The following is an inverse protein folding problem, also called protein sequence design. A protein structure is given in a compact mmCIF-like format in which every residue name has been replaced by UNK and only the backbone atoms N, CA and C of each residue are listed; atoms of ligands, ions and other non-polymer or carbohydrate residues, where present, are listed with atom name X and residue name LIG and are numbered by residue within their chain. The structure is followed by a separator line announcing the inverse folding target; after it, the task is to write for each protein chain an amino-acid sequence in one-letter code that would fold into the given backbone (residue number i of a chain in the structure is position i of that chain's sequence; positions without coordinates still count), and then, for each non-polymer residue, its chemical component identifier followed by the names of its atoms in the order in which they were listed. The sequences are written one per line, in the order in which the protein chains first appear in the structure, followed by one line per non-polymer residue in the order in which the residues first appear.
data_IF_918648788350
#
_entry.id   IF_918648788350
#
_cell.length_a   1.000
_cell.length_b   1.000
_cell.length_c   1.000
_cell.angle_alpha   90.00
_cell.angle_beta   90.00
_cell.angle_gamma   90.00
#
_symmetry.space_group_name_H-M   'P 1'
#
loop_
_entity.id
_entity.type
_entity.pdbx_description
1 polymer ?
#
# COMPACT_ATOMS: atom_id res chain seq x y z
N UNK A 1 16.47 5.86 3.56
CA UNK A 1 14.78 5.00 3.92
C UNK A 1 13.82 6.61 4.69
N UNK A 2 12.59 5.69 4.15
CA UNK A 2 11.77 7.34 4.03
C UNK A 2 10.63 6.97 5.49
N UNK A 3 10.96 7.86 6.00
CA UNK A 3 10.40 8.13 7.84
C UNK A 3 8.98 8.81 7.24
N UNK A 4 8.04 7.63 7.88
CA UNK A 4 6.57 8.26 7.76
C UNK A 4 5.99 8.38 9.02
N UNK A 5 5.25 9.70 9.39
CA UNK A 5 4.60 9.91 10.72
C UNK A 5 2.93 9.71 10.46
N UNK A 6 2.52 8.71 11.08
CA UNK A 6 1.31 8.32 10.71
C UNK A 6 0.45 9.37 11.36
N UNK A 7 -0.92 9.81 10.45
CA UNK A 7 -1.91 11.07 11.25
C UNK A 7 -2.27 10.18 12.49
N UNK A 8 -2.95 10.52 13.72
CA UNK A 8 -3.85 9.51 14.62
C UNK A 8 -4.82 9.16 13.73
N UNK A 9 -4.69 7.98 14.04
CA UNK A 9 -5.80 7.45 13.19
C UNK A 9 -7.34 6.79 14.22
N UNK A 10 -7.89 7.43 13.00
CA UNK A 10 -9.27 7.66 13.48
C UNK A 10 -9.74 5.87 13.15
N UNK A 11 -9.44 4.65 14.01
CA UNK A 11 -9.69 3.88 14.01
C UNK A 11 -10.95 2.89 14.63
N UNK A 12 -12.37 2.74 13.79
CA UNK A 12 -13.09 1.74 14.64
C UNK A 12 -12.40 0.55 14.61
N UNK A 13 -13.01 0.08 15.70
CA UNK A 13 -12.35 -1.33 16.34
C UNK A 13 -14.17 -1.78 17.06
N UNK A 14 -13.91 -3.24 16.71
CA UNK A 14 -14.89 -4.23 17.13
C UNK A 14 -14.29 -5.45 17.70
N UNK A 15 -14.92 -6.18 18.48
CA UNK A 15 -14.62 -7.25 18.79
C UNK A 15 -15.58 -8.40 17.82
N UNK A 16 -15.83 -9.45 17.13
CA UNK A 16 -16.75 -10.22 16.45
C UNK A 16 -16.01 -11.51 16.41
N UNK A 17 -16.79 -12.57 17.05
CA UNK A 17 -16.27 -13.81 17.07
C UNK A 17 -14.53 -14.28 17.63
N UNK A 18 -14.57 -13.24 18.92
CA UNK A 18 -13.38 -13.34 19.01
C UNK A 18 -12.42 -12.74 18.61
N UNK A 19 -12.20 -12.71 17.97
CA UNK A 19 -11.07 -11.12 17.12
C UNK A 19 -11.49 -9.44 16.84
N UNK A 20 -10.62 -9.05 16.91
CA UNK A 20 -10.49 -7.47 16.87
C UNK A 20 -10.49 -7.24 15.11
N UNK A 21 -11.44 -6.81 14.82
CA UNK A 21 -11.68 -6.32 13.34
C UNK A 21 -11.79 -4.76 13.66
N UNK A 22 -11.41 -4.10 11.94
CA UNK A 22 -11.50 -2.46 11.96
C UNK A 22 -11.85 -2.41 10.71
N UNK A 23 -12.80 -1.14 10.86
CA UNK A 23 -13.97 -0.76 9.91
C UNK A 23 -12.95 -0.26 8.61
N UNK A 24 -12.35 -0.73 7.66
CA UNK A 24 -11.98 -0.04 6.69
C UNK A 24 -13.42 0.69 5.80
N UNK A 25 -13.20 2.15 5.67
CA UNK A 25 -14.11 3.28 5.32
C UNK A 25 -13.98 3.13 3.70
N UNK A 26 -12.41 2.82 2.74
CA UNK A 26 -12.69 2.86 1.51
C UNK A 26 -13.30 1.68 0.73
N UNK A 27 -13.09 0.26 1.48
CA UNK A 27 -13.95 -1.19 1.10
C UNK A 27 -15.31 -0.82 2.18
N UNK A 28 -15.61 -0.15 2.79
CA UNK A 28 -16.88 0.13 3.11
C UNK A 28 -17.27 -1.52 4.43
N UNK A 29 -16.33 -1.97 4.62
CA UNK A 29 -16.27 -3.15 5.49
C UNK A 29 -15.10 -3.39 6.87
N UNK A 30 -16.13 -4.54 7.66
CA UNK A 30 -14.93 -4.54 8.49
C UNK A 30 -13.70 -5.73 8.49
N UNK A 31 -12.85 -5.57 8.48
CA UNK A 31 -11.67 -6.46 8.18
C UNK A 31 -10.97 -6.83 9.32
N UNK A 32 -10.21 -8.47 9.33
CA UNK A 32 -9.58 -8.80 10.45
C UNK A 32 -8.32 -8.08 10.69
N UNK A 33 -8.33 -7.29 11.80
CA UNK A 33 -7.11 -6.29 12.60
C UNK A 33 -5.84 -7.42 12.32
N UNK A 34 -5.10 -7.54 11.67
CA UNK A 34 -3.88 -8.18 11.93
C UNK A 34 -2.62 -6.77 12.13
N UNK A 35 -1.57 -7.02 12.35
CA UNK A 35 -0.15 -6.52 12.43
C UNK A 35 -0.44 -5.88 10.89
N UNK A 36 -0.40 -6.47 9.66
CA UNK A 36 -0.32 -6.09 8.32
C UNK A 36 -1.56 -5.05 7.91
N UNK A 37 -2.52 -5.32 8.30
CA UNK A 37 -3.71 -4.83 7.85
C UNK A 37 -3.70 -3.34 8.80
N UNK A 38 -3.45 -3.54 9.97
CA UNK A 38 -3.14 -1.87 10.48
C UNK A 38 -2.28 -1.29 10.00
N UNK A 39 -1.18 -1.68 9.17
CA UNK A 39 -0.08 -1.16 8.59
C UNK A 39 -0.44 -0.47 7.26
N UNK A 40 -1.31 -1.32 6.62
CA UNK A 40 -2.11 -0.97 5.28
C UNK A 40 -3.09 0.05 5.60
N UNK A 41 -4.05 -0.18 6.49
CA UNK A 41 -4.86 1.03 6.98
C UNK A 41 -4.53 2.53 7.36
N UNK A 42 -3.30 2.65 8.29
CA UNK A 42 -2.62 3.89 8.87
C UNK A 42 -1.56 3.76 7.05
N UNK A 43 -1.10 3.65 6.75
CA UNK A 43 -0.84 4.09 5.42
C UNK A 43 -1.53 4.50 4.58
N UNK A 44 -2.93 4.38 4.32
CA UNK A 44 -3.91 4.84 3.55
C UNK A 44 -4.05 5.93 4.02
N UNK A 45 -4.72 5.84 5.80
CA UNK A 45 -4.72 7.44 6.35
C UNK A 45 -3.33 8.52 5.67
N UNK A 46 -2.46 8.09 5.68
CA UNK A 46 -1.01 9.18 5.26
C UNK A 46 -1.16 9.51 3.93
N UNK A 47 -1.48 8.81 2.90
CA UNK A 47 -1.90 9.35 1.90
C UNK A 47 -2.80 10.11 1.55
N UNK A 48 -4.25 9.86 2.26
CA UNK A 48 -5.20 10.78 2.07
C UNK A 48 -5.12 11.72 2.91
N UNK A 49 -5.23 11.74 4.15
CA UNK A 49 -4.74 12.93 5.11
C UNK A 49 -3.66 13.55 5.05
N UNK A 50 -2.35 13.24 4.77
CA UNK A 50 -1.13 14.03 4.79
C UNK A 50 -0.57 14.21 3.19
N UNK A 51 -0.68 13.42 2.24
CA UNK A 51 -0.47 14.00 0.97
C UNK A 51 -1.21 13.82 0.10
N UNK A 52 -2.59 13.99 0.63
CA UNK A 52 -3.86 14.50 0.06
C UNK A 52 -4.31 13.86 -1.25
N UNK A 53 -4.07 12.36 -1.19
CA UNK A 53 -4.20 11.64 -2.39
C UNK A 53 -5.61 11.50 -2.50
N UNK A 54 -6.48 11.32 -3.88
CA UNK A 54 -7.65 10.99 -3.46
C UNK A 54 -8.69 9.87 -3.25
N UNK A 55 -9.34 9.60 -2.06
CA UNK A 55 -9.84 8.16 -1.82
C UNK A 55 -9.60 7.26 -3.26
N UNK A 56 -10.83 8.19 -3.74
CA UNK A 56 -11.18 7.84 -5.10
C UNK A 56 -10.33 6.97 -6.05
N UNK A 57 -9.75 7.11 -6.01
CA UNK A 57 -8.21 6.81 -7.21
C UNK A 57 -7.55 5.34 -6.13
N UNK A 58 -7.87 5.14 -4.44
CA UNK A 58 -7.19 3.84 -4.35
C UNK A 58 -7.68 2.97 -3.96
N UNK A 59 -7.45 1.96 -4.77
CA UNK A 59 -7.74 0.62 -4.33
C UNK A 59 -7.12 -0.29 -3.50
N UNK A 60 -7.94 -1.24 -2.92
CA UNK A 60 -6.95 -1.84 -1.91
C UNK A 60 -7.28 -3.28 -2.18
N UNK A 61 -6.55 -4.13 -1.81
CA UNK A 61 -6.79 -5.97 -1.99
C UNK A 61 -7.61 -6.07 -3.74
N UNK A 62 -7.58 -5.67 -4.33
CA UNK A 62 -7.95 -6.07 -6.20
C UNK A 62 -7.09 -7.68 -6.23
N UNK A 63 -7.86 -8.70 -6.75
CA UNK A 63 -7.41 -9.59 -7.13
C UNK A 63 -6.82 -9.87 -8.42
N UNK A 64 -5.69 -10.04 -8.91
CA UNK A 64 -5.49 -10.13 -9.97
C UNK A 64 -4.61 -11.39 -10.54
N UNK A 65 -4.97 -11.51 -11.83
CA UNK A 65 -4.47 -13.10 -12.44
C UNK A 65 -3.09 -12.93 -12.65
N UNK A 66 -1.70 -13.17 -11.81
CA UNK A 66 -0.68 -14.05 -12.52
C UNK A 66 -0.42 -15.14 -13.28
N UNK A 67 -0.91 -15.61 -14.67
CA UNK A 67 -0.98 -16.82 -15.19
C UNK A 67 -2.02 -17.37 -14.34
N UNK A 68 -1.76 -18.40 -14.01
CA UNK A 68 -3.04 -19.49 -13.30
C UNK A 68 -3.04 -18.96 -11.64
N UNK A 69 -2.16 -18.10 -11.23
CA UNK A 69 -1.82 -17.75 -9.34
C UNK A 69 -3.46 -16.65 -9.64
N UNK A 70 -3.86 -16.76 -9.05
CA UNK A 70 -5.08 -15.62 -7.95
C UNK A 70 -3.95 -14.72 -7.15
N UNK A 71 -3.27 -13.95 -7.22
CA UNK A 71 -2.31 -13.01 -6.32
C UNK A 71 -3.23 -11.55 -6.22
N UNK A 72 -3.06 -11.36 -4.92
CA UNK A 72 -3.21 -9.48 -4.72
C UNK A 72 -2.44 -8.86 -4.28
N UNK A 73 -2.81 -7.24 -4.76
CA UNK A 73 -2.26 -6.53 -4.11
C UNK A 73 -2.59 -5.66 -2.54
N UNK A 74 -1.08 -5.00 -2.40
CA UNK A 74 -2.23 -4.58 -0.89
C UNK A 74 -2.86 -3.02 -1.60
N UNK A 75 -2.13 -2.26 -1.47
CA UNK A 75 -2.57 -0.52 -2.31
C UNK A 75 -2.17 -0.63 -3.72
N UNK A 76 -3.16 -0.19 -4.46
CA UNK A 76 -3.24 -0.02 -6.04
C UNK A 76 -3.28 2.21 -5.75
N UNK A 77 -2.51 2.83 -6.21
CA UNK A 77 -3.28 3.98 -6.64
C UNK A 77 -3.13 4.46 -8.16
N UNK A 78 -4.29 5.22 -8.48
CA UNK A 78 -4.30 5.27 -10.02
C UNK A 78 -3.99 7.08 -9.85
N UNK A 79 -3.99 7.14 -11.37
CA UNK A 79 -3.61 8.82 -11.85
C UNK A 79 -4.90 9.57 -12.21
N UNK A 80 -4.89 10.30 -12.78
CA UNK A 80 -6.04 11.07 -13.05
C UNK A 80 -6.72 10.52 -14.04
N UNK A 81 -6.16 9.65 -15.08
CA UNK A 81 -6.42 9.21 -16.49
C UNK A 81 -6.73 7.70 -15.95
N UNK A 82 -7.10 7.52 -14.84
CA UNK A 82 -7.17 6.20 -14.13
C UNK A 82 -5.84 5.26 -14.75
N UNK A 83 -4.95 5.21 -14.58
CA UNK A 83 -3.69 4.87 -15.06
C UNK A 83 -3.28 3.91 -13.89
N UNK A 84 -2.44 2.98 -13.28
CA UNK A 84 -1.79 1.95 -12.63
C UNK A 84 -0.90 3.40 -12.20
N UNK A 85 -0.93 4.16 -11.04
CA UNK A 85 0.57 4.84 -10.60
C UNK A 85 1.05 4.63 -9.95
N UNK A 86 0.85 3.96 -8.81
CA UNK A 86 1.85 3.92 -7.61
C UNK A 86 1.44 2.26 -6.74
N UNK A 87 2.32 1.19 -6.72
CA UNK A 87 1.79 0.16 -5.86
C UNK A 87 2.46 0.01 -4.61
N UNK A 88 1.91 -0.51 -3.67
CA UNK A 88 2.20 -0.24 -2.14
C UNK A 88 1.94 -1.63 -1.61
N UNK A 89 3.54 -2.16 -1.13
CA UNK A 89 3.39 -3.56 -0.40
C UNK A 89 2.92 -3.55 1.27
N UNK A 90 2.65 -3.58 1.63
CA UNK A 90 2.45 -3.41 3.53
C UNK A 90 2.80 -5.16 3.99
N UNK A 91 3.89 -4.91 5.16
CA UNK A 91 4.43 -6.16 6.12
C UNK A 91 4.11 -5.38 8.04
N UNK A 92 3.69 -6.40 8.27
CA UNK A 92 3.49 -6.26 9.52
C UNK A 92 4.94 -5.21 10.08
N UNK A 93 4.67 -4.72 11.25
CA UNK A 93 5.89 -3.84 11.59
C UNK A 93 7.17 -5.08 11.80
N UNK A 94 6.80 -5.88 12.74
CA UNK A 94 8.06 -7.01 12.97
C UNK A 94 8.33 -7.27 12.10
N UNK A 95 8.46 -7.24 10.78
CA UNK A 95 8.21 -7.77 9.44
C UNK A 95 9.75 -6.86 8.74
N UNK A 96 11.24 -7.05 7.99
CA UNK A 96 11.67 -6.71 7.75
C UNK A 96 11.70 -6.30 6.51
N UNK A 97 11.24 -4.85 5.90
CA UNK A 97 11.51 -4.99 4.33
C UNK A 97 12.84 -5.57 3.09
N UNK A 98 13.01 -6.94 3.80
CA UNK A 98 14.18 -7.79 3.04
C UNK A 98 13.84 -7.38 1.56
N UNK A 99 15.16 -7.88 0.64
CA UNK A 99 14.83 -8.20 -0.82
C UNK A 99 13.28 -8.80 -1.39
N UNK A 100 13.30 -10.19 -0.72
CA UNK A 100 12.03 -10.91 -0.47
C UNK A 100 10.79 -10.27 -1.11
N UNK A 101 10.50 -8.69 0.01
CA UNK A 101 9.29 -7.89 -0.14
C UNK A 101 9.68 -7.22 -1.42
N UNK A 102 10.46 -6.74 -2.11
CA UNK A 102 10.89 -6.18 -3.10
C UNK A 102 10.84 -6.97 -4.72
N UNK A 103 11.08 -7.99 -4.37
CA UNK A 103 11.25 -9.18 -5.59
C UNK A 103 9.45 -9.48 -5.56
N UNK A 104 8.75 -9.47 -4.60
CA UNK A 104 7.19 -9.35 -4.69
C UNK A 104 7.05 -8.23 -5.39
N UNK A 105 7.44 -6.93 -5.57
CA UNK A 105 6.54 -6.20 -5.59
C UNK A 105 6.81 -5.74 -7.13
N UNK A 106 8.15 -5.90 -7.75
CA UNK A 106 8.86 -6.38 -8.78
C UNK A 106 7.80 -7.27 -9.52
N UNK A 107 7.48 -8.83 -9.61
CA UNK A 107 6.47 -9.58 -9.96
C UNK A 107 5.42 -8.97 -10.21
N UNK A 108 4.55 -8.11 -9.02
CA UNK A 108 3.02 -7.79 -9.42
C UNK A 108 3.72 -6.89 -10.60
N UNK A 109 4.56 -5.61 -10.67
CA UNK A 109 5.02 -4.83 -11.07
C UNK A 109 5.43 -5.42 -12.78
N UNK A 110 5.56 -6.47 -12.94
CA UNK A 110 5.41 -7.04 -14.39
C UNK A 110 4.20 -7.12 -15.16
N UNK A 111 2.64 -7.95 -14.17
CA UNK A 111 1.90 -7.87 -14.80
C UNK A 111 0.78 -6.18 -14.58
N UNK A 112 1.14 -5.27 -13.53
CA UNK A 112 0.61 -4.23 -13.51
C UNK A 112 1.57 -3.56 -13.32
N UNK A 113 2.09 -2.45 -14.28
CA UNK A 113 3.15 -1.69 -14.51
C UNK A 113 2.94 -0.53 -14.44
N UNK A 114 3.27 0.32 -13.08
CA UNK A 114 3.05 1.22 -12.04
C UNK A 114 4.56 2.21 -12.58
N UNK A 115 4.65 4.04 -11.85
CA UNK A 115 5.15 4.59 -12.34
C UNK A 115 6.39 4.48 -10.64
N UNK A 116 5.44 4.15 -9.67
CA UNK A 116 6.31 4.05 -8.20
C UNK A 116 5.42 2.96 -7.98
N UNK A 117 6.85 2.27 -7.21
CA UNK A 117 6.96 1.00 -5.78
C UNK A 117 6.95 1.49 -4.84
N UNK A 118 6.22 0.51 -3.84
CA UNK A 118 6.63 1.08 -2.15
C UNK A 118 6.50 0.30 -1.76
N UNK A 119 7.29 -0.21 -0.86
CA UNK A 119 7.17 -1.38 0.30
C UNK A 119 7.41 -0.50 1.72
N UNK A 120 6.37 -0.74 2.45
CA UNK A 120 6.61 -0.20 3.97
C UNK A 120 6.04 -1.33 5.05
N UNK A 121 6.50 -1.08 5.86
CA UNK A 121 6.16 -1.78 7.25
C UNK A 121 5.69 -0.91 8.70
N UNK A 122 5.15 0.08 8.15
CA UNK A 122 4.78 1.21 8.82
C UNK A 122 5.87 2.36 9.21
N UNK A 123 7.08 1.47 10.55
CA UNK A 123 7.77 2.08 10.89
C UNK A 123 8.93 2.32 9.74
N UNK A 124 9.28 1.77 8.54
CA UNK A 124 10.00 2.36 7.56
C UNK A 124 9.09 1.97 6.19
N UNK A 125 9.68 3.21 5.42
CA UNK A 125 9.19 2.67 4.31
C UNK A 125 10.55 3.05 3.37
N UNK A 126 10.07 2.38 1.95
CA UNK A 126 11.14 1.89 1.05
C UNK A 126 10.00 2.69 -0.53
N UNK A 127 11.09 3.54 -1.06
CA UNK A 127 10.22 3.91 -2.70
C UNK A 127 10.96 4.15 -4.03
N UNK A 128 10.22 3.82 -4.98
CA UNK A 128 11.40 3.67 -6.82
C UNK A 128 10.63 4.42 -7.11
N UNK A 129 11.03 4.82 -8.52
CA UNK A 129 10.52 5.76 -9.51
C UNK A 129 10.97 5.04 -10.38
N UNK A 130 10.35 4.12 -11.33
CA UNK A 130 10.49 3.65 -12.63
C UNK A 130 11.08 4.45 -13.82
N UNK A 131 12.43 4.55 -14.54
CA UNK A 131 12.60 5.52 -15.32
C UNK A 131 13.36 4.49 -16.55
N UNK A 132 13.82 5.15 -17.76
CA UNK A 132 14.17 4.27 -18.95
C UNK A 132 15.32 3.58 -18.21
N UNK A 133 16.01 3.70 -17.63
CA UNK A 133 17.37 3.42 -17.03
C UNK A 133 16.95 2.43 -15.63
N UNK A 134 15.85 1.85 -15.64
CA UNK A 134 15.49 1.27 -14.29
C UNK A 134 14.76 1.97 -13.24
N UNK A 135 15.10 1.32 -11.87
CA UNK A 135 14.23 2.07 -10.74
C UNK A 135 15.43 2.99 -10.08
N UNK A 136 15.24 3.94 -9.79
CA UNK A 136 15.68 4.62 -8.81
C UNK A 136 15.05 5.20 -7.60
N UNK A 137 15.79 4.84 -6.39
CA UNK A 137 15.20 5.05 -5.00
C UNK A 137 14.99 6.29 -4.67
N UNK A 138 14.08 6.88 -3.53
CA UNK A 138 13.31 8.41 -3.57
C UNK A 138 13.57 8.43 -2.07
N UNK A 139 14.01 9.76 -2.19
CA UNK A 139 14.11 9.95 -0.71
C UNK A 139 12.55 10.50 0.03
N UNK A 140 11.47 10.49 -0.63
CA UNK A 140 10.41 10.92 -0.31
C UNK A 140 9.30 10.47 -1.36
N UNK A 141 8.15 9.86 -0.98
CA UNK A 141 6.95 9.86 -1.86
C UNK A 141 6.86 11.29 -2.51
N UNK A 142 6.06 10.56 -3.89
CA UNK A 142 5.54 11.72 -4.57
C UNK A 142 4.23 12.52 -4.21
N UNK A 143 4.34 13.75 -4.30
CA UNK A 143 2.76 14.52 -4.75
C UNK A 143 2.12 14.02 -5.44
N UNK A 144 0.81 14.17 -5.43
CA UNK A 144 -0.38 13.71 -6.63
C UNK A 144 -0.20 14.95 -7.42
N UNK A 145 -0.52 14.77 -8.74
CA UNK A 145 -0.56 15.60 -10.01
C UNK A 145 -1.33 15.25 -10.51
#
# INVERSE_FOLDING_TARGET
MIHISFPPPNFRIRKEQGRDQLFDPLRKQWVVLTPEEWVRQNFIQYLVQTLHYPESLIAIEKQMKLGELNKRFDILVYDKDHQPWMMVECKAQTEPLAEKVFDQILRYHVSIPVTYLVITNGDYTRAWRKTEMGLEELDQLPLFI
#
